data_IF_325268742214
#
_entry.id   IF_325268742214
#
_cell.length_a   1.000
_cell.length_b   1.000
_cell.length_c   1.000
_cell.angle_alpha   90.00
_cell.angle_beta   90.00
_cell.angle_gamma   90.00
#
_symmetry.space_group_name_H-M   'P 1'
#
loop_
_entity.id
_entity.type
_entity.pdbx_description
1 polymer ?
#
# COMPACT_ATOMS: atom_id res chain seq x y z
N UNK A 1 31.46 24.82 12.49
CA UNK A 1 31.40 23.98 11.48
C UNK A 1 30.35 23.09 11.46
N UNK A 2 29.76 23.17 10.15
CA UNK A 2 28.62 22.53 9.55
C UNK A 2 28.87 21.29 9.42
N UNK A 3 28.38 19.88 9.87
CA UNK A 3 28.41 18.49 9.60
C UNK A 3 27.61 18.63 8.72
N UNK A 4 27.65 18.59 7.38
CA UNK A 4 27.04 18.19 5.95
C UNK A 4 26.40 16.41 6.62
N UNK A 5 25.12 16.70 7.32
CA UNK A 5 24.75 14.71 7.01
C UNK A 5 24.65 14.81 5.44
N UNK A 6 24.86 13.80 4.62
CA UNK A 6 24.64 13.22 3.75
C UNK A 6 23.51 12.01 4.06
N UNK A 7 22.51 12.34 4.55
CA UNK A 7 21.87 11.07 4.25
C UNK A 7 21.38 10.24 3.43
N UNK A 8 22.02 9.13 3.36
CA UNK A 8 22.44 7.79 2.33
C UNK A 8 20.92 7.16 2.23
N UNK A 9 19.89 7.50 1.12
CA UNK A 9 18.74 7.02 0.89
C UNK A 9 18.79 6.03 0.22
N UNK A 10 18.62 4.33 0.93
CA UNK A 10 18.92 3.47 0.18
C UNK A 10 16.99 3.34 -0.06
N UNK A 11 17.19 2.48 -1.69
CA UNK A 11 16.26 2.88 -2.49
C UNK A 11 15.68 1.38 -2.90
N UNK A 12 15.37 0.19 -2.28
CA UNK A 12 15.10 -1.22 -2.55
C UNK A 12 14.07 -1.09 -3.48
N UNK A 13 14.18 -1.97 -4.77
CA UNK A 13 12.96 -2.22 -5.43
C UNK A 13 13.10 -3.61 -5.85
N UNK A 14 11.80 -4.00 -5.56
CA UNK A 14 11.85 -5.83 -5.71
C UNK A 14 10.68 -6.09 -6.37
N UNK A 15 10.50 -6.38 -7.81
CA UNK A 15 9.33 -6.91 -8.75
C UNK A 15 9.94 -8.31 -8.19
N UNK A 16 8.70 -8.66 -8.43
CA UNK A 16 7.94 -10.49 -8.57
C UNK A 16 6.68 -10.52 -9.75
N UNK A 17 7.47 -11.06 -10.06
CA UNK A 17 6.89 -12.09 -11.30
C UNK A 17 6.56 -13.40 -11.54
N UNK A 18 5.23 -13.84 -11.27
CA UNK A 18 5.06 -15.47 -11.50
C UNK A 18 3.86 -15.68 -12.16
N UNK A 19 4.46 -16.44 -13.22
CA UNK A 19 3.10 -16.80 -14.50
C UNK A 19 2.99 -18.60 -13.78
N UNK A 20 1.69 -18.62 -13.28
CA UNK A 20 1.22 -20.07 -13.33
C UNK A 20 0.79 -20.40 -14.04
N UNK A 21 0.46 -21.85 -14.55
CA UNK A 21 -0.20 -22.66 -15.67
C UNK A 21 -0.87 -23.51 -15.03
N UNK A 22 -2.15 -23.79 -15.26
CA UNK A 22 -3.09 -24.95 -14.81
C UNK A 22 -3.67 -25.03 -16.76
N UNK A 23 -4.01 -26.39 -16.94
CA UNK A 23 -3.46 -26.64 -18.16
C UNK A 23 -4.17 -25.89 -19.39
N UNK A 24 -5.45 -25.24 -18.80
CA UNK A 24 -6.20 -24.25 -19.87
C UNK A 24 -6.33 -23.13 -19.10
N UNK A 25 -6.24 -22.54 -18.11
CA UNK A 25 -5.70 -21.24 -17.27
C UNK A 25 -5.08 -20.88 -16.98
N UNK A 26 -4.92 -19.17 -17.65
CA UNK A 26 -3.45 -18.55 -17.18
C UNK A 26 -3.57 -17.49 -16.02
N UNK A 27 -2.80 -17.81 -15.15
CA UNK A 27 -2.71 -16.93 -14.12
C UNK A 27 -1.43 -15.85 -14.21
N UNK A 28 -1.37 -15.08 -14.26
CA UNK A 28 -0.23 -13.97 -14.51
C UNK A 28 -0.66 -12.72 -12.59
N UNK A 29 0.03 -13.03 -12.44
CA UNK A 29 0.59 -11.98 -10.87
C UNK A 29 2.07 -11.14 -10.86
N UNK A 30 1.92 -10.19 -10.99
CA UNK A 30 3.10 -8.96 -10.26
C UNK A 30 2.59 -8.73 -9.18
N UNK A 31 4.17 -8.24 -8.31
CA UNK A 31 4.52 -7.81 -7.42
C UNK A 31 5.30 -6.87 -7.18
N UNK A 32 4.75 -5.97 -7.27
CA UNK A 32 6.06 -4.30 -6.96
C UNK A 32 6.24 -3.52 -5.52
N UNK A 33 7.25 -3.65 -4.80
CA UNK A 33 7.60 -3.11 -3.71
C UNK A 33 8.86 -2.60 -3.89
N UNK A 34 8.49 -0.99 -3.49
CA UNK A 34 9.25 -0.02 -3.11
C UNK A 34 9.12 0.31 -1.43
N UNK A 35 10.31 0.47 -1.03
CA UNK A 35 11.16 0.91 0.36
C UNK A 35 11.76 1.68 -0.22
N UNK A 36 11.52 3.21 1.34
CA UNK A 36 12.36 4.26 1.39
C UNK A 36 12.72 4.12 2.90
N UNK A 37 13.99 4.12 3.01
CA UNK A 37 14.21 4.38 4.60
C UNK A 37 15.06 5.52 4.90
N UNK A 38 15.12 6.50 5.54
CA UNK A 38 16.13 7.70 6.05
C UNK A 38 16.39 7.31 7.25
N UNK A 39 17.16 7.87 7.42
CA UNK A 39 18.21 7.81 8.89
C UNK A 39 17.61 8.06 10.19
N UNK A 40 16.68 8.89 9.87
CA UNK A 40 16.26 9.73 10.76
C UNK A 40 15.03 9.04 11.44
N UNK A 41 14.58 7.70 11.02
CA UNK A 41 13.32 6.80 11.19
C UNK A 41 12.61 7.18 10.20
N UNK A 42 12.46 8.06 9.20
CA UNK A 42 11.43 8.46 8.27
C UNK A 42 11.04 7.31 7.19
N UNK A 43 10.46 7.60 6.38
CA UNK A 43 10.26 6.42 5.07
C UNK A 43 8.93 6.12 4.28
N UNK A 44 9.14 5.36 3.39
CA UNK A 44 8.04 5.09 2.82
C UNK A 44 8.17 3.42 2.15
N UNK A 45 7.02 2.69 2.37
CA UNK A 45 6.91 1.38 1.63
C UNK A 45 5.81 1.21 0.48
N UNK A 46 5.86 1.65 -0.49
CA UNK A 46 5.14 1.22 -1.78
C UNK A 46 4.73 -0.12 -2.17
N UNK A 47 4.16 -1.06 -1.90
CA UNK A 47 3.61 -2.40 -2.31
C UNK A 47 2.20 -1.96 -3.36
N UNK A 48 2.40 -3.15 -4.60
CA UNK A 48 1.61 -2.78 -5.72
C UNK A 48 1.24 -4.15 -6.53
N UNK A 49 0.14 -4.91 -6.20
CA UNK A 49 0.08 -6.27 -6.62
C UNK A 49 -0.82 -6.41 -7.54
N UNK A 50 -0.61 -6.94 -9.10
CA UNK A 50 -1.96 -7.04 -10.12
C UNK A 50 -2.25 -8.46 -10.26
N UNK A 51 -2.70 -8.89 -10.62
CA UNK A 51 -3.24 -10.51 -10.86
C UNK A 51 -4.19 -9.98 -12.26
N UNK A 52 -3.85 -10.78 -12.73
CA UNK A 52 -4.98 -11.36 -14.13
C UNK A 52 -4.98 -12.75 -14.05
N UNK A 53 -6.33 -13.38 -13.82
CA UNK A 53 -6.53 -14.58 -14.57
C UNK A 53 -7.82 -14.58 -15.58
N UNK A 54 -7.24 -15.71 -16.73
CA UNK A 54 -8.08 -15.88 -18.25
C UNK A 54 -8.11 -17.16 -17.95
N UNK A 55 -9.30 -18.32 -17.54
CA UNK A 55 -9.50 -19.02 -17.70
C UNK A 55 -10.03 -19.15 -19.21
N UNK A 56 -9.66 -20.14 -19.78
CA UNK A 56 -10.48 -20.79 -21.15
C UNK A 56 -11.86 -20.40 -20.91
N UNK A 57 -12.39 -19.22 -21.89
CA UNK A 57 -13.36 -18.72 -22.63
C UNK A 57 -13.31 -17.02 -22.57
N UNK A 58 -13.50 -16.74 -23.57
CA UNK A 58 -13.55 -15.27 -23.42
C UNK A 58 -14.19 -13.92 -22.18
N UNK A 59 -14.72 -15.06 -21.48
CA UNK A 59 -15.85 -14.08 -21.10
C UNK A 59 -15.84 -14.09 -19.23
N UNK A 60 -14.60 -15.03 -18.75
CA UNK A 60 -14.64 -14.88 -17.25
C UNK A 60 -13.04 -14.79 -17.28
N UNK A 61 -12.28 -13.63 -17.82
CA UNK A 61 -11.09 -13.31 -17.25
C UNK A 61 -11.13 -12.11 -15.89
N UNK A 62 -10.79 -12.17 -15.02
CA UNK A 62 -10.73 -11.71 -13.68
C UNK A 62 -9.13 -10.48 -13.50
N UNK A 63 -9.68 -9.09 -13.19
CA UNK A 63 -8.24 -8.16 -13.14
C UNK A 63 -7.99 -7.52 -11.80
N UNK A 64 -7.32 -8.21 -10.52
CA UNK A 64 -7.81 -7.64 -9.28
C UNK A 64 -6.19 -6.64 -9.49
N UNK A 65 -6.23 -5.49 -8.70
CA UNK A 65 -5.49 -4.93 -8.64
C UNK A 65 -4.90 -4.53 -6.79
N UNK A 66 -4.55 -4.53 -6.16
CA UNK A 66 -3.91 -4.19 -4.77
C UNK A 66 -2.98 -3.21 -4.60
N UNK A 67 -3.27 -1.85 -3.92
CA UNK A 67 -1.98 -0.90 -3.79
C UNK A 67 -1.98 -1.00 -2.26
N UNK A 68 -0.81 -0.68 -1.27
CA UNK A 68 -0.53 -0.39 -0.49
C UNK A 68 0.72 0.57 -0.21
N UNK A 69 0.35 1.37 1.02
CA UNK A 69 1.49 2.59 0.68
C UNK A 69 1.44 3.01 2.55
N UNK A 70 2.45 2.84 2.90
CA UNK A 70 3.20 3.39 4.02
C UNK A 70 4.09 4.42 4.25
N UNK A 71 3.93 5.79 4.82
CA UNK A 71 4.53 6.91 4.83
C UNK A 71 4.77 7.04 6.47
N UNK A 72 5.73 7.15 6.59
CA UNK A 72 6.23 7.69 8.11
C UNK A 72 7.01 9.07 8.37
N UNK A 73 6.61 9.99 8.52
CA UNK A 73 6.81 11.30 8.77
C UNK A 73 7.06 12.13 9.76
N UNK A 74 8.28 13.08 10.56
CA UNK A 74 8.33 13.33 11.68
C UNK A 74 7.25 14.58 11.63
N UNK A 75 6.67 14.78 12.76
CA UNK A 75 5.43 15.87 13.09
C UNK A 75 5.93 17.08 14.27
N UNK A 76 5.07 18.12 13.90
CA UNK A 76 5.98 19.03 14.51
C UNK A 76 6.06 18.73 16.48
N UNK A 77 5.45 17.41 16.60
CA UNK A 77 5.76 17.65 18.44
C UNK A 77 6.65 16.73 18.75
N UNK A 78 8.13 16.56 17.87
CA UNK A 78 9.08 15.69 17.63
C UNK A 78 8.96 14.30 17.49
N UNK A 79 7.45 13.86 17.53
CA UNK A 79 7.08 12.18 17.45
C UNK A 79 7.16 11.90 15.37
N UNK A 80 6.10 11.16 15.80
CA UNK A 80 6.24 10.21 13.85
C UNK A 80 4.61 10.64 13.86
N UNK A 81 4.36 10.96 12.68
CA UNK A 81 3.00 10.55 11.88
C UNK A 81 3.33 10.14 11.32
N UNK A 82 1.89 8.54 11.12
CA UNK A 82 2.24 7.37 10.29
C UNK A 82 0.92 7.08 9.58
N UNK A 83 1.05 7.42 7.80
CA UNK A 83 0.17 7.20 7.06
C UNK A 83 0.07 5.89 6.70
N UNK A 84 -1.22 5.11 6.30
CA UNK A 84 -1.50 4.10 5.54
C UNK A 84 -2.69 3.88 4.64
N UNK A 85 -2.12 4.08 4.03
CA UNK A 85 -3.27 3.68 2.37
C UNK A 85 -3.59 2.27 1.72
N UNK A 86 -4.43 1.55 1.44
CA UNK A 86 -4.57 0.90 1.27
C UNK A 86 -5.87 0.51 0.12
N UNK A 87 -5.97 0.35 -1.16
CA UNK A 87 -6.89 0.51 -2.66
C UNK A 87 -6.94 -1.01 -3.19
N UNK A 88 -7.69 -1.79 -2.89
CA UNK A 88 -8.01 -2.85 -4.01
C UNK A 88 -9.40 -2.33 -5.29
N UNK A 89 -8.52 -3.32 -6.15
CA UNK A 89 -10.28 -2.79 -7.04
C UNK A 89 -9.95 -4.87 -7.67
N UNK A 90 -11.09 -5.18 -7.41
CA UNK A 90 -11.75 -6.60 -8.45
C UNK A 90 -12.64 -6.00 -9.88
N UNK A 91 -11.95 -6.57 -11.02
CA UNK A 91 -13.03 -6.36 -12.13
C UNK A 91 -12.96 -7.47 -12.75
N UNK A 92 -14.40 -8.17 -12.68
CA UNK A 92 -15.02 -9.04 -13.29
C UNK A 92 -16.05 -8.94 -14.46
N UNK A 93 -16.10 -10.29 -15.28
CA UNK A 93 -17.01 -10.21 -16.18
C UNK A 93 -18.70 -9.46 -15.61
N UNK A 94 -19.08 -9.01 -16.40
CA UNK A 94 -20.55 -8.03 -15.73
C UNK A 94 -21.06 -6.74 -15.12
N UNK A 95 -21.32 -5.62 -14.80
CA UNK A 95 -21.09 -4.06 -14.54
C UNK A 95 -21.74 -4.78 -12.88
N UNK A 96 -22.04 -5.73 -12.54
CA UNK A 96 -22.50 -6.00 -10.71
C UNK A 96 -21.86 -6.63 -9.98
N UNK A 97 -20.17 -6.87 -10.58
CA UNK A 97 -19.21 -7.77 -10.36
C UNK A 97 -18.32 -6.96 -10.16
N UNK A 98 -18.02 -5.58 -10.20
CA UNK A 98 -16.83 -5.17 -9.72
C UNK A 98 -16.98 -4.46 -8.29
N UNK A 99 -15.46 -4.69 -7.10
CA UNK A 99 -15.59 -3.92 -5.98
C UNK A 99 -14.38 -3.56 -5.97
N UNK A 100 -14.75 -2.03 -5.53
CA UNK A 100 -13.44 -1.12 -4.56
C UNK A 100 -13.66 -1.30 -3.14
N UNK A 101 -12.38 -1.14 -2.88
CA UNK A 101 -12.06 -1.20 -1.22
C UNK A 101 -10.96 0.40 -1.58
N UNK A 102 -11.49 1.27 -0.77
CA UNK A 102 -10.34 2.53 -1.06
C UNK A 102 -10.17 2.39 1.63
N UNK A 103 -9.35 2.19 1.95
CA UNK A 103 -9.12 2.37 3.60
C UNK A 103 -7.52 3.53 4.01
N UNK A 104 -7.83 4.20 4.50
CA UNK A 104 -6.90 5.37 5.17
C UNK A 104 -6.88 5.40 6.49
N UNK A 105 -5.63 5.27 7.02
CA UNK A 105 -5.34 5.35 8.23
C UNK A 105 -3.97 6.35 8.79
N UNK A 106 -4.34 7.06 9.75
CA UNK A 106 -3.43 7.85 10.43
C UNK A 106 -2.91 8.09 12.05
N UNK A 107 -1.79 7.67 12.28
CA UNK A 107 -1.46 7.51 13.56
C UNK A 107 -0.53 8.92 14.00
N UNK A 108 -0.99 9.33 14.99
CA UNK A 108 0.17 10.46 15.61
C UNK A 108 0.90 10.38 16.41
N UNK A 109 2.09 9.77 16.65
CA UNK A 109 2.57 10.25 17.52
C UNK A 109 3.37 10.72 18.47
N UNK A 110 3.57 11.25 20.21
CA UNK A 110 4.34 12.37 20.41
C UNK A 110 5.78 11.80 20.05
N UNK A 111 6.76 12.71 20.94
CA UNK A 111 8.28 12.20 20.71
C UNK A 111 8.66 10.93 21.91
N UNK A 112 7.90 10.69 22.88
CA UNK A 112 7.48 9.91 23.91
C UNK A 112 7.06 8.41 23.11
N UNK A 113 6.62 8.50 22.10
CA UNK A 113 6.24 7.39 21.56
C UNK A 113 4.74 7.37 21.80
N UNK A 114 3.92 7.50 22.48
CA UNK A 114 2.38 7.60 22.37
C UNK A 114 1.97 8.39 21.84
N UNK A 115 0.80 7.22 21.30
CA UNK A 115 -0.61 7.67 20.62
C UNK A 115 -1.41 8.61 20.97
N UNK A 116 -1.31 10.29 20.03
CA UNK A 116 -2.00 11.01 20.23
C UNK A 116 -2.97 11.49 19.62
N UNK A 117 -3.09 10.67 18.86
CA UNK A 117 -4.17 10.95 17.63
C UNK A 117 -4.08 9.22 16.70
N UNK A 118 -5.56 8.94 16.26
CA UNK A 118 -5.37 7.91 15.49
C UNK A 118 -6.86 7.92 15.04
N UNK A 119 -7.07 8.11 13.68
CA UNK A 119 -8.29 8.05 12.55
C UNK A 119 -8.12 7.06 11.32
N UNK A 120 -9.29 6.32 11.16
CA UNK A 120 -9.37 5.53 10.20
C UNK A 120 -10.59 5.96 9.30
N UNK A 121 -10.29 6.15 7.95
CA UNK A 121 -11.60 5.92 6.73
C UNK A 121 -12.08 4.70 6.93
N UNK A 122 -13.54 4.19 7.10
CA UNK A 122 -13.96 3.37 6.21
C UNK A 122 -13.65 3.09 4.60
N UNK A 123 -14.84 2.29 3.82
CA UNK A 123 -14.48 2.33 2.61
C UNK A 123 -16.00 2.95 2.09
N UNK A 124 -16.57 3.41 3.10
CA UNK A 124 -17.66 4.41 2.37
C UNK A 124 -17.50 6.00 2.74
N UNK A 125 -16.26 6.04 3.27
CA UNK A 125 -15.69 7.50 3.13
C UNK A 125 -16.05 8.19 4.56
N UNK A 126 -16.17 7.43 5.69
CA UNK A 126 -16.04 8.13 6.80
C UNK A 126 -14.77 7.72 7.63
N UNK A 127 -14.72 8.90 7.82
CA UNK A 127 -13.29 9.04 8.93
C UNK A 127 -14.59 8.53 10.62
N UNK A 128 -13.73 7.75 11.37
CA UNK A 128 -13.44 7.16 12.77
C UNK A 128 -12.19 7.94 13.52
N UNK A 129 -12.19 8.30 14.51
CA UNK A 129 -11.45 8.17 15.71
C UNK A 129 -11.60 7.23 16.96
N UNK A 130 -9.88 6.54 16.79
CA UNK A 130 -10.26 5.02 17.35
C UNK A 130 -9.36 5.58 18.63
N UNK A 131 -9.93 4.97 19.74
CA UNK A 131 -9.66 5.47 21.31
C UNK A 131 -8.89 4.17 21.34
#
# INVERSE_FOLDING_TARGET
MKRLMIGLTAATALALTGTARAADDTKTTETKTTVKHNADGTGSVKSEKKSKSDPSGAMNSTKDTSTYTKDVDKNSMGGTTTKVEKKATHDAPGTANDTKLDSKETIEKDASGNVVKHEKSTPDGKTVEVK
#
